data_IF_605303661676
#
_entry.id   IF_605303661676
#
_cell.length_a   1.000
_cell.length_b   1.000
_cell.length_c   1.000
_cell.angle_alpha   90.00
_cell.angle_beta   90.00
_cell.angle_gamma   90.00
#
_symmetry.space_group_name_H-M   'P 1'
#
loop_
_entity.id
_entity.type
_entity.pdbx_description
1 polymer ?
#
# COMPACT_ATOMS: atom_id res chain seq x y z
N UNK A 1 -1.22 4.12 -29.16
CA UNK A 1 -2.50 4.10 -28.62
C UNK A 1 -1.79 3.89 -27.02
N UNK A 2 -2.07 5.31 -26.58
CA UNK A 2 -2.03 5.43 -25.44
C UNK A 2 -3.11 4.68 -24.37
N UNK A 3 -3.06 4.15 -23.43
CA UNK A 3 -3.93 3.88 -22.35
C UNK A 3 -3.53 5.02 -20.84
N UNK A 4 -3.64 6.26 -21.48
CA UNK A 4 -4.08 6.93 -20.08
C UNK A 4 -5.11 6.92 -18.69
N UNK A 5 -5.57 5.68 -19.23
CA UNK A 5 -6.44 5.40 -17.72
C UNK A 5 -6.42 5.08 -16.67
N UNK A 6 -5.50 4.91 -16.36
CA UNK A 6 -4.96 3.85 -14.94
C UNK A 6 -4.13 5.06 -14.04
N UNK A 7 -5.08 4.83 -13.05
CA UNK A 7 -5.53 5.69 -11.79
C UNK A 7 -4.83 5.30 -10.69
N UNK A 8 -5.23 3.62 -10.56
CA UNK A 8 -4.54 2.89 -8.82
C UNK A 8 -4.44 1.46 -9.70
N UNK A 9 -3.12 1.11 -8.58
CA UNK A 9 -2.67 -0.59 -8.53
C UNK A 9 -2.88 -1.33 -6.77
N UNK A 10 -3.90 -1.74 -6.84
CA UNK A 10 -4.17 -2.52 -5.77
C UNK A 10 -3.38 -4.00 -5.87
N UNK A 11 -2.34 -3.74 -4.46
CA UNK A 11 -1.78 -5.18 -3.86
C UNK A 11 -2.53 -5.92 -2.88
N UNK A 12 -2.98 -6.99 -2.95
CA UNK A 12 -3.82 -7.31 -1.72
C UNK A 12 -3.23 -8.79 -1.47
N UNK A 13 -3.29 -8.80 0.01
CA UNK A 13 -2.91 -9.92 0.73
C UNK A 13 -1.26 -10.04 0.47
N UNK A 14 -0.89 -8.65 1.28
CA UNK A 14 0.68 -8.41 1.59
C UNK A 14 1.29 -8.95 2.15
N UNK A 15 2.15 -10.35 1.73
CA UNK A 15 2.88 -11.43 2.71
C UNK A 15 4.29 -10.77 2.37
N UNK A 16 4.91 -9.75 2.04
CA UNK A 16 6.27 -9.73 2.24
C UNK A 16 6.18 -8.81 4.09
N UNK A 17 7.43 -9.89 4.49
CA UNK A 17 7.31 -9.19 5.76
C UNK A 17 8.09 -8.06 6.50
N UNK A 18 8.95 -7.48 5.27
CA UNK A 18 9.54 -6.14 5.30
C UNK A 18 8.40 -4.90 4.84
N UNK A 19 7.34 -5.52 4.24
CA UNK A 19 6.46 -4.48 3.56
C UNK A 19 5.93 -4.33 4.82
N UNK A 20 5.24 -5.33 5.30
CA UNK A 20 4.51 -5.31 6.91
C UNK A 20 4.84 -4.70 7.71
N UNK A 21 6.53 -4.71 8.02
CA UNK A 21 7.28 -4.25 9.25
C UNK A 21 6.89 -2.48 9.09
N UNK A 22 7.13 -2.07 7.77
CA UNK A 22 7.13 -0.70 7.86
C UNK A 22 5.91 0.20 7.66
N UNK A 23 4.28 -1.19 7.43
CA UNK A 23 3.01 -0.91 7.52
C UNK A 23 2.71 -0.74 9.03
N UNK A 24 3.24 -1.72 10.09
CA UNK A 24 3.24 -1.97 11.49
C UNK A 24 3.46 -0.38 12.25
N UNK A 25 4.94 -0.48 11.70
CA UNK A 25 5.37 0.91 12.33
C UNK A 25 4.89 2.20 12.12
N UNK A 26 4.53 2.63 10.53
CA UNK A 26 3.83 3.62 10.37
C UNK A 26 2.62 3.87 11.34
N UNK A 27 1.50 2.69 11.22
CA UNK A 27 0.32 2.54 12.40
C UNK A 27 0.89 2.84 13.40
N UNK A 28 2.00 1.70 14.02
CA UNK A 28 2.07 2.60 15.38
C UNK A 28 2.87 3.62 15.81
N UNK A 29 3.85 4.40 15.12
CA UNK A 29 3.81 6.12 15.07
C UNK A 29 2.84 6.82 14.66
N UNK A 30 1.48 6.28 14.11
CA UNK A 30 0.42 7.05 14.26
C UNK A 30 -0.81 6.81 15.68
N UNK A 31 -0.83 6.16 16.35
CA UNK A 31 -1.00 5.40 17.29
C UNK A 31 -2.59 5.08 16.57
N UNK A 32 -2.10 3.86 15.62
CA UNK A 32 -3.29 3.61 15.02
C UNK A 32 -3.53 1.95 15.34
N UNK A 33 -4.66 1.39 15.36
CA UNK A 33 -5.09 -0.07 15.90
C UNK A 33 -4.98 -0.85 14.29
N UNK A 34 -3.94 -1.78 13.71
CA UNK A 34 -4.42 -2.05 12.21
C UNK A 34 -5.51 -3.00 12.09
N UNK A 35 -5.77 -3.73 13.26
CA UNK A 35 -7.01 -4.57 13.23
C UNK A 35 -8.33 -3.57 12.97
N UNK A 36 -8.31 -2.62 12.64
CA UNK A 36 -9.98 -1.83 13.01
C UNK A 36 -9.92 -0.98 11.61
N UNK A 37 -8.99 -1.27 10.01
CA UNK A 37 -8.54 -0.46 9.22
C UNK A 37 -9.99 -0.93 7.87
N UNK A 38 -10.76 -0.31 8.14
CA UNK A 38 -11.78 -0.44 7.18
C UNK A 38 -11.33 0.83 6.12
N UNK A 39 -11.11 0.12 4.00
CA UNK A 39 -10.97 0.99 3.49
C UNK A 39 -11.63 2.18 3.65
N UNK A 40 -10.55 3.17 3.42
CA UNK A 40 -9.23 3.38 2.74
C UNK A 40 -8.48 3.15 4.26
N UNK A 41 -8.72 3.10 5.40
CA UNK A 41 -7.95 3.10 6.52
C UNK A 41 -7.01 4.06 6.63
N UNK A 42 -5.69 4.04 6.39
CA UNK A 42 -5.06 5.04 6.43
C UNK A 42 -4.50 5.45 4.84
N UNK A 43 -4.95 6.88 4.72
CA UNK A 43 -3.98 7.62 3.63
C UNK A 43 -2.69 8.55 3.67
N UNK A 44 -1.54 7.21 3.02
CA UNK A 44 -0.53 8.04 3.40
C UNK A 44 -0.01 9.08 2.15
N UNK A 45 0.34 10.55 1.51
CA UNK A 45 0.62 11.11 0.81
C UNK A 45 2.05 11.95 0.58
N UNK A 46 2.33 12.33 -0.24
CA UNK A 46 3.73 13.23 -0.80
C UNK A 46 4.27 14.09 0.86
N UNK A 47 2.97 14.44 1.45
CA UNK A 47 2.78 15.67 2.68
C UNK A 47 3.37 14.69 4.17
N UNK A 48 3.22 13.37 3.96
CA UNK A 48 3.62 12.69 5.18
C UNK A 48 5.31 12.17 5.39
N UNK A 49 5.89 13.22 4.07
CA UNK A 49 7.46 12.94 4.41
C UNK A 49 7.65 11.57 4.76
N UNK A 50 8.59 10.92 5.41
CA UNK A 50 9.14 9.76 5.82
C UNK A 50 8.66 8.19 5.55
N UNK A 51 6.99 8.47 6.11
CA UNK A 51 5.84 7.87 5.80
C UNK A 51 5.95 7.42 4.52
N UNK A 52 5.71 8.01 3.70
CA UNK A 52 5.35 8.21 2.23
C UNK A 52 6.87 7.77 1.36
N UNK A 53 7.90 7.84 1.99
CA UNK A 53 9.42 7.69 1.14
C UNK A 53 9.61 5.97 1.69
N UNK A 54 9.16 5.27 2.55
CA UNK A 54 9.17 4.71 3.75
C UNK A 54 8.38 3.52 2.52
N UNK A 55 7.30 3.44 2.23
CA UNK A 55 6.15 2.82 1.75
C UNK A 55 6.66 3.01 0.24
N UNK A 56 7.15 3.88 -0.25
CA UNK A 56 7.50 3.61 -1.73
C UNK A 56 8.90 3.41 -1.98
N UNK A 57 9.47 3.17 -1.40
CA UNK A 57 11.00 1.55 -1.02
C UNK A 57 10.14 0.36 -0.94
N UNK A 58 8.98 0.22 -0.39
CA UNK A 58 8.79 -1.20 0.06
C UNK A 58 8.70 -1.81 -1.09
N UNK A 59 9.08 -3.27 -1.60
CA UNK A 59 9.04 -4.09 -2.67
C UNK A 59 7.86 -4.21 -3.46
N UNK A 60 5.87 -3.88 -2.93
CA UNK A 60 5.24 -4.07 -3.76
C UNK A 60 4.97 -2.67 -4.11
N UNK A 61 5.16 -1.44 -3.74
CA UNK A 61 5.37 0.22 -4.15
C UNK A 61 6.72 -0.23 -5.48
N UNK A 62 7.58 -0.67 -5.27
CA UNK A 62 8.72 -0.85 -6.42
C UNK A 62 8.45 -1.30 -7.31
N UNK A 63 7.56 -2.74 -7.13
CA UNK A 63 7.11 -3.11 -8.36
C UNK A 63 5.92 -2.28 -9.01
N UNK A 64 5.05 -1.77 -8.59
CA UNK A 64 3.95 -0.87 -9.37
C UNK A 64 5.43 0.37 -9.75
N UNK A 65 6.33 0.59 -9.13
CA UNK A 65 7.11 1.83 -10.07
C UNK A 65 7.53 1.38 -11.19
N UNK A 66 8.40 -0.16 -11.21
CA UNK A 66 8.58 -1.06 -12.11
C UNK A 66 7.11 -1.22 -13.33
N UNK A 67 6.12 -1.76 -13.01
CA UNK A 67 5.18 -1.55 -13.97
C UNK A 67 5.29 -0.12 -14.76
N UNK A 68 4.97 1.17 -13.99
CA UNK A 68 4.80 2.57 -14.50
C UNK A 68 5.81 2.78 -15.88
N UNK A 69 7.21 2.14 -15.21
CA UNK A 69 8.54 2.08 -16.20
C UNK A 69 8.15 1.51 -17.52
N UNK A 70 7.80 0.49 -17.19
CA UNK A 70 8.31 -0.72 -18.46
C UNK A 70 7.23 -0.20 -19.37
N UNK A 71 5.89 0.18 -19.16
CA UNK A 71 4.76 0.68 -20.13
C UNK A 71 4.62 2.40 -19.76
N UNK A 72 6.04 3.17 -19.33
CA UNK A 72 5.99 4.55 -20.05
C UNK A 72 5.48 5.16 -21.42
N UNK A 73 5.72 4.41 -22.26
CA UNK A 73 4.90 4.84 -23.81
C UNK A 73 3.46 4.51 -23.95
N UNK A 74 2.75 3.86 -22.83
CA UNK A 74 1.65 3.69 -23.27
C UNK A 74 0.97 4.29 -21.99
N UNK A 75 1.29 4.88 -20.77
CA UNK A 75 0.68 5.13 -19.63
C UNK A 75 0.93 6.77 -20.02
N UNK A 76 2.20 7.42 -19.83
CA UNK A 76 3.23 8.29 -19.98
C UNK A 76 3.69 8.55 -18.57
N UNK A 77 3.93 10.15 -17.72
CA UNK A 77 4.28 9.83 -16.87
C UNK A 77 3.87 9.81 -15.74
N UNK A 78 3.24 8.58 -15.37
CA UNK A 78 2.72 7.96 -13.84
C UNK A 78 3.76 8.47 -13.26
N UNK A 79 3.48 9.02 -11.66
CA UNK A 79 4.01 9.02 -10.44
C UNK A 79 3.13 8.61 -9.34
N UNK A 80 3.25 7.83 -8.60
CA UNK A 80 2.73 7.80 -7.08
C UNK A 80 2.45 8.57 -6.18
N UNK A 81 0.67 8.97 -6.15
CA UNK A 81 0.51 10.24 -5.69
C UNK A 81 0.21 9.95 -3.72
N UNK A 82 -0.41 9.00 -3.43
CA UNK A 82 -0.81 8.57 -2.70
C UNK A 82 -1.34 6.51 -2.25
N UNK A 83 -0.82 6.47 -0.92
CA UNK A 83 -1.08 4.48 -0.66
C UNK A 83 -2.64 5.15 0.33
N UNK A 84 -3.49 4.13 0.01
CA UNK A 84 -4.27 3.82 0.96
C UNK A 84 -4.09 2.50 2.12
N UNK A 85 -3.77 2.37 3.15
CA UNK A 85 -3.47 0.98 3.95
C UNK A 85 -4.27 0.36 4.40
N UNK A 86 -4.97 -0.41 4.86
CA UNK A 86 -6.14 -1.07 5.04
C UNK A 86 -6.23 -2.80 5.88
N UNK A 87 -6.45 -2.93 6.39
CA UNK A 87 -6.59 -4.43 6.75
C UNK A 87 -7.49 -5.37 5.94
N UNK A 88 -6.90 -6.36 5.93
CA UNK A 88 -8.23 -7.49 4.70
C UNK A 88 -8.71 -8.45 5.98
N UNK A 89 -9.55 -8.86 6.18
CA UNK A 89 -10.21 -9.72 7.14
C UNK A 89 -10.76 -10.94 6.10
N UNK A 90 -10.06 -12.11 6.37
CA UNK A 90 -10.81 -13.19 6.16
C UNK A 90 -11.48 -13.91 7.08
N UNK A 91 -12.62 -14.35 6.95
CA UNK A 91 -13.34 -15.55 8.02
C UNK A 91 -12.20 -16.87 7.77
N UNK A 92 -12.27 -16.71 8.99
CA UNK A 92 -10.83 -18.20 9.86
C UNK A 92 -9.33 -17.49 10.07
N UNK A 93 -8.90 -16.67 9.59
CA UNK A 93 -7.58 -16.07 9.63
C UNK A 93 -7.81 -15.25 10.63
N UNK A 94 -9.07 -14.24 11.23
CA UNK A 94 -9.33 -13.20 12.11
C UNK A 94 -8.46 -13.95 13.33
N UNK A 95 -8.94 -15.23 13.52
CA UNK A 95 -8.57 -16.10 15.46
C UNK A 95 -6.67 -15.56 15.10
N UNK A 96 -6.08 -16.41 14.50
CA UNK A 96 -4.62 -16.34 14.24
C UNK A 96 -3.96 -15.13 14.15
N UNK A 97 -4.45 -13.96 13.36
CA UNK A 97 -3.93 -12.40 13.38
C UNK A 97 -4.27 -11.65 14.69
N UNK A 98 -5.11 -12.04 15.57
CA UNK A 98 -5.71 -11.47 16.64
C UNK A 98 -4.57 -12.41 17.81
N UNK A 99 -4.37 -13.93 17.79
CA UNK A 99 -3.46 -14.53 18.73
C UNK A 99 -2.07 -14.24 18.54
N UNK A 100 -1.26 -13.84 16.94
CA UNK A 100 -0.02 -13.30 16.63
C UNK A 100 -0.03 -12.21 16.55
N UNK A 101 -1.11 -11.39 16.92
CA UNK A 101 -0.93 -9.87 16.60
C UNK A 101 -0.30 -9.44 14.80
N UNK A 102 -0.34 -10.32 14.31
CA UNK A 102 -0.37 -10.77 12.55
C UNK A 102 -0.88 -10.03 11.75
N UNK A 103 -1.67 -8.98 11.15
CA UNK A 103 -2.91 -8.37 10.61
C UNK A 103 -1.79 -8.73 9.03
N UNK A 104 -3.30 -9.19 8.15
CA UNK A 104 -2.84 -9.09 6.70
C UNK A 104 -3.14 -7.43 6.10
N UNK A 105 -2.32 -6.67 5.13
CA UNK A 105 -2.54 -5.81 4.68
C UNK A 105 -2.94 -6.21 3.52
N UNK A 106 -3.76 -4.65 2.56
CA UNK A 106 -4.31 -4.16 1.45
C UNK A 106 -3.63 -3.10 1.39
N UNK A 107 -2.57 -2.37 0.01
CA UNK A 107 -2.64 -1.25 -0.19
C UNK A 107 -3.10 -0.72 -1.53
N UNK A 108 -3.93 0.28 -1.95
CA UNK A 108 -4.11 0.76 -3.34
C UNK A 108 -2.78 1.99 -3.20
N UNK A 109 -2.54 2.11 -4.37
CA UNK A 109 -1.39 2.82 -4.89
C UNK A 109 -2.07 3.79 -5.60
N UNK A 110 -2.66 5.08 -5.54
CA UNK A 110 -2.77 5.93 -6.24
C UNK A 110 -1.77 6.77 -7.58
N UNK A 111 -1.65 6.61 -8.60
CA UNK A 111 -1.23 7.05 -9.79
C UNK A 111 -1.45 8.29 -10.60
N UNK A 112 -0.45 9.08 -11.04
CA UNK A 112 -1.13 10.74 -11.17
C UNK A 112 -0.24 11.06 -12.29
N UNK A 113 -0.42 12.07 -13.46
CA UNK A 113 0.44 12.47 -13.90
C UNK A 113 1.34 13.91 -13.13
#
# INVERSE_FOLDING_TARGET
MQLKGLQRVVHCSISNDTTRAIIDKILSDRGTIAGELVYPGVTISFSDGDDFKALLGTPNACGTAYLLAQHKGQLGQKVVKRFDVFSVFSEGQDMKAKVEGKWAYAMVIHVGD
#
